data_IF_169029890664
#
_entry.id   IF_169029890664
#
_cell.length_a   1.000
_cell.length_b   1.000
_cell.length_c   1.000
_cell.angle_alpha   90.00
_cell.angle_beta   90.00
_cell.angle_gamma   90.00
#
_symmetry.space_group_name_H-M   'P 1'
#
loop_
_entity.id
_entity.type
_entity.pdbx_description
1 polymer ?
#
# COMPACT_ATOMS: atom_id res chain seq x y z
N UNK A 1 -35.03 13.35 27.21
CA UNK A 1 -35.93 12.34 27.12
C UNK A 1 -35.02 11.37 26.29
N UNK A 2 -34.61 10.00 26.56
CA UNK A 2 -33.91 9.88 25.82
C UNK A 2 -33.97 8.71 24.60
N UNK A 3 -34.00 8.97 23.17
CA UNK A 3 -34.83 8.18 22.31
C UNK A 3 -34.22 6.54 22.58
N UNK A 4 -34.86 5.66 22.26
CA UNK A 4 -35.16 3.97 22.94
C UNK A 4 -34.55 3.87 21.14
N UNK A 5 -33.16 3.23 20.74
CA UNK A 5 -32.97 2.93 20.04
C UNK A 5 -33.02 1.19 19.19
N UNK A 6 -34.22 1.28 18.58
CA UNK A 6 -34.53 -0.63 18.00
C UNK A 6 -33.57 -0.49 17.50
N UNK A 7 -33.17 -1.74 17.81
CA UNK A 7 -31.79 -2.46 16.62
C UNK A 7 -32.85 -4.06 16.30
N UNK A 8 -32.66 -3.91 15.02
CA UNK A 8 -33.09 -4.96 14.56
C UNK A 8 -31.98 -6.40 13.99
N UNK A 9 -32.15 -7.13 14.90
CA UNK A 9 -31.14 -7.94 14.79
C UNK A 9 -30.42 -9.18 13.73
N UNK A 10 -32.01 -8.98 12.68
CA UNK A 10 -31.41 -9.62 11.07
C UNK A 10 -31.44 -9.22 10.45
N UNK A 11 -31.75 -7.58 10.45
CA UNK A 11 -30.75 -6.84 9.48
C UNK A 11 -29.80 -6.31 9.99
N UNK A 12 -29.42 -6.54 10.80
CA UNK A 12 -27.96 -6.11 11.39
C UNK A 12 -27.21 -7.13 10.72
N UNK A 13 -27.58 -8.32 11.09
CA UNK A 13 -26.79 -9.81 10.63
C UNK A 13 -26.23 -9.71 9.14
N UNK A 14 -27.69 -9.43 8.51
CA UNK A 14 -27.54 -9.04 6.66
C UNK A 14 -26.59 -8.78 6.25
N UNK A 15 -26.26 -7.26 7.41
CA UNK A 15 -25.37 -6.55 7.03
C UNK A 15 -23.56 -7.12 7.02
N UNK A 16 -23.73 -7.45 8.31
CA UNK A 16 -22.62 -8.12 8.82
C UNK A 16 -22.40 -9.85 7.94
N UNK A 17 -23.20 -10.44 7.33
CA UNK A 17 -22.56 -11.30 5.96
C UNK A 17 -22.18 -10.64 4.58
N UNK A 18 -22.62 -9.79 4.41
CA UNK A 18 -22.78 -8.95 2.80
C UNK A 18 -21.11 -8.23 3.03
N UNK A 19 -20.87 -7.70 4.60
CA UNK A 19 -19.36 -7.68 4.93
C UNK A 19 -18.55 -8.73 4.78
N UNK A 20 -18.51 -9.77 5.62
CA UNK A 20 -17.83 -10.67 5.63
C UNK A 20 -17.49 -11.94 3.99
N UNK A 21 -18.79 -12.10 3.13
CA UNK A 21 -18.76 -12.14 1.88
C UNK A 21 -17.39 -11.22 1.33
N UNK A 22 -17.87 -9.73 0.90
CA UNK A 22 -16.99 -8.95 0.58
C UNK A 22 -15.53 -9.37 0.91
N UNK A 23 -15.32 -9.15 2.25
CA UNK A 23 -13.48 -9.34 2.64
C UNK A 23 -13.10 -10.96 2.69
N UNK A 24 -13.50 -11.85 2.40
CA UNK A 24 -13.44 -12.94 1.77
C UNK A 24 -13.14 -12.62 0.64
N UNK A 25 -13.99 -12.30 -0.36
CA UNK A 25 -13.36 -12.21 -1.07
C UNK A 25 -12.08 -11.14 -2.13
N UNK A 26 -12.23 -10.32 -0.95
CA UNK A 26 -11.08 -9.39 -0.93
C UNK A 26 -9.51 -10.12 -0.81
N UNK A 27 -9.67 -10.68 0.32
CA UNK A 27 -8.80 -11.53 0.80
C UNK A 27 -7.87 -13.04 -0.21
N UNK A 28 -9.00 -13.43 -0.67
CA UNK A 28 -8.97 -14.37 -2.12
C UNK A 28 -7.96 -13.64 -3.02
N UNK A 29 -9.08 -12.52 -3.29
CA UNK A 29 -8.00 -11.62 -4.63
C UNK A 29 -6.88 -11.18 -4.27
N UNK A 30 -6.54 -11.09 -2.79
CA UNK A 30 -5.37 -10.40 -2.02
C UNK A 30 -4.61 -11.22 -2.62
N UNK A 31 -4.92 -12.72 -1.82
CA UNK A 31 -4.09 -14.19 -1.84
C UNK A 31 -3.80 -14.81 -2.99
N UNK A 32 -4.70 -14.95 -4.01
CA UNK A 32 -4.40 -15.58 -5.11
C UNK A 32 -3.27 -15.38 -5.70
N UNK A 33 -2.97 -16.83 -6.45
CA UNK A 33 -1.90 -16.67 -7.04
C UNK A 33 -1.59 -15.45 -8.28
N UNK A 34 -0.98 -14.24 -7.50
CA UNK A 34 -0.92 -12.90 -8.43
C UNK A 34 0.90 -13.18 -8.70
N UNK A 35 1.31 -12.56 -9.79
CA UNK A 35 2.70 -12.21 -9.91
C UNK A 35 3.20 -11.12 -9.29
N UNK A 36 3.54 -11.83 -7.73
CA UNK A 36 4.45 -10.47 -7.05
C UNK A 36 5.95 -10.26 -7.94
N UNK A 37 6.05 -9.21 -7.52
CA UNK A 37 7.74 -8.50 -7.85
C UNK A 37 8.22 -8.62 -6.93
N UNK A 38 9.29 -9.46 -6.68
CA UNK A 38 10.22 -9.51 -5.76
C UNK A 38 11.04 -8.10 -5.56
N UNK A 39 11.24 -7.83 -4.39
CA UNK A 39 11.45 -6.11 -4.39
C UNK A 39 13.24 -5.93 -4.53
N UNK A 40 13.57 -7.17 -4.32
CA UNK A 40 15.57 -7.39 -4.33
C UNK A 40 15.52 -7.27 -6.19
N UNK A 41 14.75 -7.45 -6.79
CA UNK A 41 14.67 -7.28 -8.43
C UNK A 41 14.91 -5.36 -8.72
N UNK A 42 14.09 -4.70 -8.07
CA UNK A 42 13.73 -3.75 -8.02
C UNK A 42 15.47 -2.38 -7.13
N UNK A 43 15.64 -2.91 -5.99
CA UNK A 43 16.51 -2.35 -5.22
C UNK A 43 17.59 -2.83 -5.73
N UNK A 44 18.75 -1.67 -6.34
CA UNK A 44 20.10 -2.25 -6.50
C UNK A 44 20.92 -2.07 -5.17
N UNK A 45 22.34 -2.34 -5.01
CA UNK A 45 22.94 -2.29 -4.10
C UNK A 45 23.78 -0.80 -4.20
N UNK A 46 23.94 -0.31 -5.09
CA UNK A 46 24.45 1.23 -5.56
C UNK A 46 23.26 2.08 -5.08
N UNK A 47 21.89 1.95 -5.13
CA UNK A 47 21.10 2.58 -5.06
C UNK A 47 20.04 3.05 -6.32
N UNK A 48 20.63 3.28 -7.64
CA UNK A 48 20.26 2.85 -8.70
C UNK A 48 19.08 2.02 -9.27
N UNK A 49 18.45 1.98 -8.58
CA UNK A 49 17.47 1.46 -8.32
C UNK A 49 16.60 0.90 -10.06
N UNK A 50 16.27 -0.11 -10.29
CA UNK A 50 15.64 -0.56 -11.21
C UNK A 50 14.30 -0.58 -11.35
N UNK A 51 13.48 0.48 -12.03
CA UNK A 51 12.56 0.32 -12.18
C UNK A 51 11.29 -0.01 -13.13
N UNK A 52 11.86 -0.96 -13.94
CA UNK A 52 11.36 -1.27 -15.51
C UNK A 52 10.54 -2.16 -15.60
N UNK A 53 10.50 -2.74 -14.36
CA UNK A 53 9.69 -3.75 -14.22
C UNK A 53 8.07 -3.36 -13.40
N UNK A 54 8.44 -2.25 -13.11
CA UNK A 54 6.91 -1.38 -12.74
C UNK A 54 6.66 -0.35 -13.39
N UNK A 55 7.38 -0.21 -14.90
CA UNK A 55 6.77 0.40 -15.68
C UNK A 55 5.57 0.91 -16.32
N UNK A 56 4.66 -0.52 -16.24
CA UNK A 56 3.54 -0.07 -16.64
C UNK A 56 2.22 0.62 -15.80
N UNK A 57 3.03 0.86 -14.40
CA UNK A 57 2.07 1.34 -13.39
C UNK A 57 2.48 3.27 -13.40
N UNK A 58 3.38 3.32 -14.78
CA UNK A 58 3.41 5.06 -15.12
C UNK A 58 1.86 5.86 -14.94
N UNK A 59 1.57 6.37 -14.46
CA UNK A 59 0.22 7.52 -14.24
C UNK A 59 -1.39 6.56 -13.82
N UNK A 60 -0.85 5.44 -13.63
CA UNK A 60 -1.75 4.61 -12.62
C UNK A 60 -2.13 4.85 -11.56
N UNK A 61 -3.62 4.64 -10.53
CA UNK A 61 -3.87 4.71 -9.51
C UNK A 61 -4.10 3.28 -8.82
N UNK A 62 -4.00 3.29 -7.82
CA UNK A 62 -4.45 1.97 -7.09
C UNK A 62 -3.51 1.78 -5.75
N UNK A 63 -3.48 0.69 -4.95
CA UNK A 63 -2.70 0.36 -3.81
C UNK A 63 -1.85 -0.66 -3.75
N UNK A 64 -0.58 -0.65 -3.57
CA UNK A 64 0.51 -1.35 -3.02
C UNK A 64 0.18 -1.91 -1.75
N UNK A 65 0.65 -3.13 -1.75
CA UNK A 65 1.32 -4.19 -0.18
C UNK A 65 3.01 -4.36 -0.62
N UNK A 66 3.67 -4.10 0.79
CA UNK A 66 4.93 -5.19 1.03
C UNK A 66 4.77 -6.14 1.62
N UNK A 67 5.05 -7.21 1.07
CA UNK A 67 4.71 -9.07 1.86
C UNK A 67 6.10 -9.27 2.13
N UNK A 68 5.93 -9.54 3.73
CA UNK A 68 7.44 -10.27 4.02
C UNK A 68 7.36 -11.67 4.04
N UNK A 69 8.65 -12.32 4.30
CA UNK A 69 8.95 -13.31 3.60
C UNK A 69 7.81 -15.00 4.99
N UNK A 70 7.26 -14.35 5.23
CA UNK A 70 6.08 -15.07 6.24
C UNK A 70 4.88 -14.65 5.88
N UNK A 71 4.60 -14.31 4.55
CA UNK A 71 3.33 -13.84 3.48
C UNK A 71 2.26 -12.71 4.78
N UNK A 72 2.77 -12.74 5.56
CA UNK A 72 2.63 -11.08 6.67
C UNK A 72 2.52 -9.82 5.74
N UNK A 73 1.57 -9.36 6.06
CA UNK A 73 1.02 -7.73 5.31
C UNK A 73 2.30 -6.89 6.15
N UNK A 74 3.90 -6.04 5.78
CA UNK A 74 4.73 -5.27 6.12
C UNK A 74 4.05 -3.63 5.92
N UNK A 75 3.75 -3.25 4.53
CA UNK A 75 3.11 -1.87 4.75
C UNK A 75 2.00 -1.93 3.56
N UNK A 76 0.71 -1.19 3.85
CA UNK A 76 0.13 -0.75 2.92
C UNK A 76 -0.02 0.78 3.02
N UNK A 77 0.28 1.00 0.63
CA UNK A 77 0.22 2.10 1.05
C UNK A 77 -0.81 2.48 -0.59
N UNK A 78 -1.31 3.84 -1.19
CA UNK A 78 -1.54 4.16 -2.34
C UNK A 78 -0.73 4.95 -3.35
N UNK A 79 -1.12 5.42 -4.25
CA UNK A 79 -0.75 5.78 -5.27
C UNK A 79 -1.36 6.57 -6.53
N UNK A 80 -1.33 7.59 -7.26
CA UNK A 80 -1.53 8.02 -7.78
C UNK A 80 -3.18 9.21 -7.84
N UNK A 81 -3.14 9.35 -6.14
CA UNK A 81 -4.53 9.94 -5.79
C UNK A 81 -4.35 11.33 -5.46
N UNK A 82 -3.39 12.11 -6.22
CA UNK A 82 -3.69 13.43 -6.10
C UNK A 82 -4.67 13.91 -6.92
N UNK A 83 -5.36 15.01 -6.90
CA UNK A 83 -7.24 15.33 -7.55
C UNK A 83 -6.59 16.54 -7.99
N UNK A 84 -4.99 17.02 -8.64
CA UNK A 84 -4.97 18.03 -9.46
C UNK A 84 -4.43 17.32 -10.77
N UNK A 85 -4.97 18.01 -11.99
CA UNK A 85 -4.48 17.70 -13.30
C UNK A 85 -2.81 18.61 -13.32
N UNK A 86 -2.03 18.64 -12.77
CA UNK A 86 -0.03 18.99 -13.02
C UNK A 86 0.17 18.25 -13.44
N UNK A 87 0.70 18.43 -14.59
CA UNK A 87 2.26 18.05 -15.56
C UNK A 87 2.97 17.67 -14.39
N UNK A 88 3.62 16.37 -14.92
CA UNK A 88 4.04 15.92 -13.39
C UNK A 88 3.66 15.43 -12.09
N UNK A 89 1.99 15.45 -12.09
CA UNK A 89 1.61 14.73 -11.11
C UNK A 89 2.01 13.01 -10.78
N UNK A 90 1.97 12.36 -9.37
CA UNK A 90 2.79 11.20 -9.52
C UNK A 90 2.24 10.68 -9.77
N UNK A 91 2.02 8.93 -10.01
CA UNK A 91 1.38 7.61 -10.29
C UNK A 91 1.81 7.07 -9.36
N UNK A 92 1.38 5.73 -9.39
CA UNK A 92 1.59 4.42 -8.99
C UNK A 92 3.08 4.22 -8.64
N UNK A 93 3.86 4.15 -9.80
CA UNK A 93 5.23 3.68 -9.80
C UNK A 93 5.74 4.98 -8.89
N UNK A 94 5.52 6.06 -9.22
CA UNK A 94 6.44 7.29 -8.45
C UNK A 94 5.99 7.18 -6.82
N UNK A 95 4.98 7.08 -7.02
CA UNK A 95 5.09 6.54 -4.94
C UNK A 95 5.81 5.70 -4.61
N UNK A 96 5.49 3.72 -5.17
CA UNK A 96 6.51 2.45 -4.79
C UNK A 96 7.74 3.06 -4.78
N UNK A 97 8.29 4.00 -6.21
CA UNK A 97 9.80 4.28 -6.01
C UNK A 97 10.25 5.18 -4.99
N UNK A 98 9.39 6.07 -4.62
CA UNK A 98 9.60 6.58 -2.92
C UNK A 98 9.83 5.65 -1.75
N UNK A 99 8.81 4.74 -1.65
CA UNK A 99 8.73 3.83 -0.67
C UNK A 99 10.07 3.11 -0.61
N UNK A 100 11.00 2.50 -2.36
CA UNK A 100 11.93 1.52 -2.27
C UNK A 100 13.01 2.27 -1.76
N UNK A 101 12.95 3.45 -1.72
CA UNK A 101 14.17 4.70 -1.14
C UNK A 101 15.00 4.67 0.30
N UNK A 102 16.18 4.85 0.15
CA UNK A 102 17.19 4.77 1.40
C UNK A 102 16.67 6.09 2.02
N UNK A 103 16.09 6.32 3.28
CA UNK A 103 15.63 7.01 4.09
C UNK A 103 16.92 8.13 3.91
N UNK A 104 18.32 7.78 4.42
CA UNK A 104 18.95 9.24 3.95
C UNK A 104 19.11 9.85 2.78
N UNK A 105 18.88 9.14 1.73
CA UNK A 105 18.64 9.79 0.38
C UNK A 105 17.05 11.02 0.04
N UNK A 106 16.51 10.18 0.42
CA UNK A 106 14.73 10.79 0.98
C UNK A 106 14.25 10.82 2.33
N UNK A 107 14.46 12.00 2.78
CA UNK A 107 13.97 11.51 4.54
C UNK A 107 12.35 11.72 4.17
N UNK A 108 11.51 11.80 3.46
CA UNK A 108 10.06 12.41 3.57
C UNK A 108 9.37 11.10 3.07
N UNK A 109 8.74 10.43 3.93
CA UNK A 109 8.23 9.74 4.57
C UNK A 109 8.20 8.04 3.42
N UNK A 110 9.08 7.51 4.06
CA UNK A 110 9.90 6.13 3.16
C UNK A 110 9.46 4.69 4.13
N UNK A 111 9.31 3.72 3.37
CA UNK A 111 8.62 2.94 4.59
C UNK A 111 10.01 2.40 4.91
N UNK A 112 11.52 2.52 4.75
CA UNK A 112 12.65 2.64 5.72
C UNK A 112 12.36 3.79 6.42
N UNK A 113 12.11 4.74 6.75
CA UNK A 113 11.96 5.55 7.43
C UNK A 113 11.12 4.80 8.83
N UNK A 114 10.15 3.87 8.29
CA UNK A 114 9.02 3.54 9.45
C UNK A 114 9.65 2.29 9.78
N UNK A 115 10.38 1.11 9.26
CA UNK A 115 11.31 0.75 9.70
C UNK A 115 12.47 0.84 10.65
N UNK A 116 13.12 2.21 10.38
CA UNK A 116 13.68 2.46 11.76
C UNK A 116 13.37 2.86 12.63
N UNK A 117 12.20 3.74 12.81
CA UNK A 117 11.99 4.41 13.80
C UNK A 117 11.05 2.58 14.72
N UNK A 118 10.02 1.94 14.29
CA UNK A 118 9.69 1.04 14.40
C UNK A 118 9.80 -0.09 14.84
N UNK A 119 11.17 -0.95 14.31
CA UNK A 119 12.01 -1.64 14.61
C UNK A 119 13.09 -1.14 15.58
N UNK A 120 13.54 -0.20 15.71
CA UNK A 120 14.71 0.24 17.15
C UNK A 120 14.12 0.71 18.32
N UNK A 121 12.07 0.91 18.25
CA UNK A 121 11.67 0.47 19.46
C UNK A 121 11.37 -0.92 19.84
N UNK A 122 11.21 -1.49 18.71
CA UNK A 122 11.23 -2.79 19.09
C UNK A 122 11.89 -3.54 19.15
N UNK A 123 13.08 -3.84 19.10
CA UNK A 123 14.25 -4.81 18.94
C UNK A 123 15.29 -3.83 20.81
N UNK A 124 14.93 -2.51 20.36
CA UNK A 124 16.06 -2.12 21.88
C UNK A 124 17.14 -1.89 20.67
N UNK A 125 16.92 -1.86 20.01
CA UNK A 125 18.69 -1.38 19.26
C UNK A 125 18.75 -0.17 18.07
N UNK A 126 19.72 0.56 18.05
CA UNK A 126 19.40 1.21 16.54
C UNK A 126 19.57 0.76 15.45
N UNK A 127 18.53 0.83 14.35
CA UNK A 127 18.28 0.18 13.13
C UNK A 127 19.52 1.26 12.04
N UNK A 128 20.13 0.68 11.39
CA UNK A 128 20.12 1.59 10.44
C UNK A 128 19.91 1.71 9.66
N UNK A 129 19.83 2.68 7.89
CA UNK A 129 19.69 2.72 6.49
C UNK A 129 19.50 1.42 6.00
N UNK A 130 21.05 0.93 6.08
CA UNK A 130 21.38 -0.41 5.46
C UNK A 130 20.25 -0.95 5.83
N UNK A 131 20.57 -1.60 7.31
CA UNK A 131 19.92 -3.03 7.68
C UNK A 131 17.75 -2.46 7.34
N UNK A 132 17.72 -1.66 7.52
CA UNK A 132 16.10 -1.15 6.81
C UNK A 132 15.67 -1.25 5.25
N UNK A 133 16.78 -1.18 4.43
CA UNK A 133 16.82 -1.77 3.19
C UNK A 133 17.39 -3.03 2.72
N UNK A 134 17.83 -3.53 3.31
CA UNK A 134 18.00 -5.15 3.23
C UNK A 134 16.71 -5.84 3.91
N UNK A 135 15.98 -5.13 5.22
CA UNK A 135 14.90 -5.84 5.25
C UNK A 135 13.65 -5.75 4.23
N UNK A 136 13.59 -4.21 3.37
CA UNK A 136 12.72 -4.51 2.09
C UNK A 136 12.97 -4.62 0.99
N UNK A 137 14.14 -5.52 1.10
CA UNK A 137 14.62 -6.38 0.20
C UNK A 137 14.09 -7.92 -0.32
N UNK A 138 14.28 -7.83 0.55
CA UNK A 138 13.22 -9.42 1.60
C UNK A 138 11.68 -9.52 1.03
N UNK A 139 11.13 -8.21 1.26
CA UNK A 139 9.85 -8.44 0.82
C UNK A 139 9.36 -8.38 -0.85
N UNK A 140 8.20 -9.07 -1.13
CA UNK A 140 7.35 -8.95 -2.21
C UNK A 140 6.69 -7.55 -2.21
N UNK A 141 6.42 -7.24 -3.53
CA UNK A 141 5.73 -5.96 -3.82
C UNK A 141 4.47 -6.52 -4.60
N UNK A 142 3.38 -6.72 -4.20
CA UNK A 142 1.78 -6.72 -4.47
C UNK A 142 0.89 -5.36 -5.09
N UNK A 143 0.36 -5.20 -6.00
CA UNK A 143 0.20 -4.06 -6.68
C UNK A 143 -1.55 -4.01 -7.37
N UNK A 144 -2.51 -3.47 -6.79
CA UNK A 144 -4.14 -3.97 -7.17
C UNK A 144 -3.84 -2.37 -7.92
N UNK A 145 -3.63 -2.21 -9.06
CA UNK A 145 -3.96 -1.39 -10.39
C UNK A 145 -5.60 -1.30 -10.51
N UNK A 146 -6.06 0.09 -9.56
CA UNK A 146 -7.28 0.65 -10.21
C UNK A 146 -7.64 0.76 -12.00
N UNK A 147 -6.56 1.29 -11.89
CA UNK A 147 -6.70 2.09 -13.83
C UNK A 147 -6.10 3.39 -13.84
N UNK A 148 -6.24 4.12 -14.73
CA UNK A 148 -5.64 5.45 -14.94
C UNK A 148 -5.84 6.27 -14.41
N UNK A 149 -5.33 7.61 -13.96
CA UNK A 149 -5.48 8.62 -13.21
C UNK A 149 -6.23 9.54 -13.86
N UNK A 150 -5.52 9.67 -15.31
CA UNK A 150 -6.10 10.78 -16.30
C UNK A 150 -6.42 10.17 -17.25
N UNK A 151 -7.80 10.19 -17.74
CA UNK A 151 -9.06 9.76 -18.66
C UNK A 151 -8.80 10.86 -19.61
N UNK A 152 -8.72 11.34 -21.11
CA UNK A 152 -8.96 12.18 -21.54
C UNK A 152 -8.53 13.87 -21.06
N UNK A 153 -7.83 13.91 -20.75
CA UNK A 153 -7.11 14.97 -19.42
C UNK A 153 -7.91 15.10 -18.47
N UNK A 154 -8.45 14.03 -18.01
CA UNK A 154 -9.69 14.87 -16.98
C UNK A 154 -9.07 13.83 -15.73
N UNK A 155 -8.91 14.03 -14.65
CA UNK A 155 -8.70 13.28 -13.24
C UNK A 155 -9.58 12.51 -12.67
N UNK A 156 -9.56 11.39 -12.43
CA UNK A 156 -10.45 10.17 -12.52
C UNK A 156 -11.09 10.28 -10.70
N UNK A 157 -11.44 11.25 -10.59
CA UNK A 157 -11.77 11.48 -9.27
C UNK A 157 -12.57 10.21 -8.15
N UNK A 158 -13.43 10.16 -9.25
CA UNK A 158 -14.04 8.87 -8.41
C UNK A 158 -13.20 7.34 -8.33
N UNK A 159 -11.94 7.33 -9.17
CA UNK A 159 -11.24 5.72 -9.14
C UNK A 159 -10.56 6.35 -7.91
N UNK A 160 -9.98 7.42 -7.77
CA UNK A 160 -9.35 7.74 -6.67
C UNK A 160 -9.98 7.53 -4.95
N UNK A 161 -11.08 8.18 -4.95
CA UNK A 161 -11.89 7.82 -4.07
C UNK A 161 -12.26 6.21 -3.12
N UNK A 162 -12.72 5.56 -4.93
CA UNK A 162 -12.32 4.15 -4.59
C UNK A 162 -10.47 3.13 -4.03
N UNK A 163 -10.08 3.92 -4.58
CA UNK A 163 -8.55 3.53 -3.79
C UNK A 163 -8.13 3.99 -2.54
N UNK A 164 -8.63 5.16 -1.84
CA UNK A 164 -8.34 6.12 -0.46
C UNK A 164 -9.18 4.68 0.20
N UNK A 165 -10.78 4.43 -0.40
CA UNK A 165 -11.63 4.00 0.57
C UNK A 165 -10.97 2.13 0.40
N UNK A 166 -10.56 1.57 -0.38
CA UNK A 166 -9.42 0.44 -0.56
C UNK A 166 -8.31 0.53 0.44
N UNK A 167 -7.53 1.32 0.53
CA UNK A 167 -6.66 1.34 1.24
C UNK A 167 -6.90 1.36 2.96
N UNK A 168 -8.15 2.50 3.30
CA UNK A 168 -8.63 2.27 4.81
C UNK A 168 -9.21 0.72 4.90
N UNK A 169 -9.84 0.25 3.98
CA UNK A 169 -10.48 -0.83 4.15
C UNK A 169 -9.01 -1.75 4.81
N UNK A 170 -8.27 -2.35 3.55
CA UNK A 170 -7.22 -2.98 3.96
C UNK A 170 -6.66 -2.37 5.28
N UNK A 171 -5.94 -1.44 5.73
CA UNK A 171 -5.11 -1.55 6.53
C UNK A 171 -5.91 -1.24 8.03
N UNK A 172 -7.35 -1.58 7.84
CA UNK A 172 -8.29 -1.86 8.96
C UNK A 172 -8.64 -3.72 9.41
N UNK A 173 -8.27 -3.84 8.00
CA UNK A 173 -8.38 -5.91 8.16
C UNK A 173 -7.30 -6.33 8.39
N UNK A 174 -5.78 -6.00 7.89
CA UNK A 174 -4.66 -6.63 7.96
C UNK A 174 -3.88 -6.11 8.43
N UNK A 175 -3.31 -6.83 9.48
CA UNK A 175 -2.21 -6.42 10.75
C UNK A 175 -1.09 -5.64 9.76
N UNK A 176 -0.94 -4.53 9.68
CA UNK A 176 0.58 -4.33 9.11
C UNK A 176 1.61 -3.23 10.18
N UNK A 177 2.83 -3.84 9.99
CA UNK A 177 3.97 -3.64 11.03
C UNK A 177 4.20 -2.26 10.98
N UNK A 178 4.58 -1.80 10.18
CA UNK A 178 4.99 -0.64 9.31
C UNK A 178 3.91 0.64 9.38
N UNK A 179 2.80 0.30 8.73
CA UNK A 179 1.51 1.57 8.75
C UNK A 179 1.76 2.41 10.24
N UNK A 180 1.60 3.41 9.91
CA UNK A 180 1.51 4.05 11.67
C UNK A 180 0.10 5.39 11.62
#
# INVERSE_FOLDING_TARGET
MLKKIEINIDLLMGKYEQLDIFFRSAIEELFAEQNDISVSELIKDDGDNDLTLIDCLKDKVGVYLFIGVDNEIKYIGKGGTSRQNKKGTKGLRYRISQELCEYKKNPQNTLSKNIIDIDSILLNKTVTSNESIESIKKMKLRVFCAGERVKNDEVNISLIEKVESLEMILISLLPSKYNK
#
